data_IF_293734456540
#
_entry.id   IF_293734456540
#
_cell.length_a   1.000
_cell.length_b   1.000
_cell.length_c   1.000
_cell.angle_alpha   90.00
_cell.angle_beta   90.00
_cell.angle_gamma   90.00
#
_symmetry.space_group_name_H-M   'P 1'
#
loop_
_entity.id
_entity.type
_entity.pdbx_description
1 polymer ?
#
# COMPACT_ATOMS: atom_id res chain seq x y z
N UNK A 1 8.68 -4.10 19.89
CA UNK A 1 8.69 -5.43 21.22
C UNK A 1 7.69 -6.42 20.60
N UNK A 2 6.40 -6.34 20.63
CA UNK A 2 5.93 -7.59 20.35
C UNK A 2 5.79 -8.50 19.13
N UNK A 3 6.49 -8.02 18.05
CA UNK A 3 6.19 -8.59 17.02
C UNK A 3 7.80 -9.37 16.31
N UNK A 4 8.58 -8.25 16.77
CA UNK A 4 10.30 -9.17 16.49
C UNK A 4 11.40 -8.91 17.68
N UNK A 5 10.36 -9.06 18.80
CA UNK A 5 11.54 -9.15 20.36
C UNK A 5 12.48 -8.02 20.32
N UNK A 6 12.45 -7.24 19.88
CA UNK A 6 13.68 -6.05 19.90
C UNK A 6 13.60 -4.71 20.85
N UNK A 7 14.42 -4.06 21.30
CA UNK A 7 14.05 -3.16 22.76
C UNK A 7 13.50 -1.92 21.41
N UNK A 8 13.22 -0.71 22.17
CA UNK A 8 12.69 0.40 21.73
C UNK A 8 13.92 0.94 20.95
N UNK A 9 15.11 1.18 21.45
CA UNK A 9 16.09 1.84 20.73
C UNK A 9 16.71 1.32 19.76
N UNK A 10 16.69 -0.42 19.76
CA UNK A 10 17.24 -1.14 18.31
C UNK A 10 16.00 -0.40 17.55
N UNK A 11 14.67 -0.57 17.72
CA UNK A 11 13.60 -0.30 16.43
C UNK A 11 13.92 1.25 16.12
N UNK A 12 13.91 2.36 16.94
CA UNK A 12 14.40 3.77 16.41
C UNK A 12 15.76 3.88 15.77
N UNK A 13 16.60 2.87 16.04
CA UNK A 13 18.10 3.19 15.55
C UNK A 13 17.54 2.68 13.87
N UNK A 14 16.71 1.64 14.06
CA UNK A 14 16.24 1.16 12.41
C UNK A 14 15.44 2.23 11.80
N UNK A 15 14.61 2.84 12.23
CA UNK A 15 14.04 3.81 11.75
C UNK A 15 15.09 5.23 11.15
N UNK A 16 15.98 5.44 11.93
CA UNK A 16 16.73 6.75 11.77
C UNK A 16 17.88 6.27 10.46
N UNK A 17 17.97 4.74 10.23
CA UNK A 17 18.90 4.11 9.45
C UNK A 17 17.98 3.91 7.62
N UNK A 18 16.89 4.64 8.14
CA UNK A 18 15.78 4.31 6.61
C UNK A 18 15.89 5.21 6.32
N UNK A 19 15.01 5.50 4.78
CA UNK A 19 14.60 6.86 4.29
C UNK A 19 13.29 7.07 5.21
N UNK A 20 13.33 8.59 5.63
CA UNK A 20 11.63 9.12 6.34
C UNK A 20 10.24 9.07 5.45
N UNK A 21 9.43 8.77 6.19
CA UNK A 21 8.38 8.95 5.48
C UNK A 21 7.95 9.89 4.90
N UNK A 22 8.46 11.75 5.09
CA UNK A 22 8.17 12.68 4.45
C UNK A 22 8.79 11.95 2.73
N UNK A 23 9.70 11.97 2.79
CA UNK A 23 11.02 11.29 1.54
C UNK A 23 10.17 10.35 0.48
N UNK A 24 9.66 9.43 1.61
CA UNK A 24 8.56 8.23 1.05
C UNK A 24 7.49 8.87 0.21
N UNK A 25 7.15 9.74 0.83
CA UNK A 25 5.87 10.18 0.43
C UNK A 25 6.02 11.36 -0.94
N UNK A 26 6.71 11.77 -1.05
CA UNK A 26 7.29 12.76 -1.91
C UNK A 26 7.78 12.11 -3.35
N UNK A 27 8.46 10.99 -3.11
CA UNK A 27 8.79 10.39 -4.14
C UNK A 27 7.68 9.15 -4.79
N UNK A 28 6.55 8.86 -3.94
CA UNK A 28 5.53 7.77 -4.47
C UNK A 28 4.21 8.48 -5.46
N UNK A 29 4.12 7.61 -6.20
CA UNK A 29 2.80 7.91 -6.83
C UNK A 29 1.48 7.81 -6.49
N UNK A 30 1.45 6.61 -5.16
CA UNK A 30 0.45 6.20 -4.46
C UNK A 30 1.10 5.90 -3.29
N UNK A 31 0.17 6.36 -2.08
CA UNK A 31 0.63 5.91 -0.82
C UNK A 31 -0.61 5.08 -0.09
N UNK A 32 -0.27 4.47 1.20
CA UNK A 32 -1.49 3.69 1.68
C UNK A 32 -1.08 3.19 2.98
N UNK A 33 -1.94 2.95 3.47
CA UNK A 33 -1.91 3.07 5.13
C UNK A 33 -2.04 2.22 5.81
N UNK A 34 -2.00 1.33 7.11
CA UNK A 34 -1.82 0.14 7.64
C UNK A 34 -2.10 0.67 9.11
N UNK A 35 -2.44 1.76 8.87
CA UNK A 35 -2.72 2.05 10.52
C UNK A 35 -4.21 1.58 11.41
N UNK A 36 -5.14 1.56 10.26
CA UNK A 36 -6.50 1.12 10.84
C UNK A 36 -6.42 -0.28 10.69
N UNK A 37 -7.84 -0.85 11.16
CA UNK A 37 -8.32 -1.74 10.73
C UNK A 37 -8.60 -2.40 9.60
N UNK A 38 -7.73 -3.98 9.14
CA UNK A 38 -7.62 -4.56 7.89
C UNK A 38 -8.84 -4.19 7.05
N UNK A 39 -9.81 -4.12 7.25
CA UNK A 39 -10.79 -3.92 6.29
C UNK A 39 -11.14 -2.17 5.70
N UNK A 40 -10.26 -1.30 6.90
CA UNK A 40 -10.07 0.02 5.75
C UNK A 40 -8.40 -0.21 4.83
N UNK A 41 -7.53 -0.32 5.08
CA UNK A 41 -6.68 -1.02 3.94
C UNK A 41 -7.18 -1.90 2.81
N UNK A 42 -8.14 -2.70 2.85
CA UNK A 42 -8.54 -3.40 2.14
C UNK A 42 -9.05 -2.30 0.94
N UNK A 43 -10.05 -1.64 1.44
CA UNK A 43 -10.63 0.08 0.86
C UNK A 43 -9.82 0.70 0.05
N UNK A 44 -8.82 0.97 0.35
CA UNK A 44 -7.38 2.04 -0.12
C UNK A 44 -6.82 0.99 -1.28
N UNK A 45 -6.87 -0.26 -0.78
CA UNK A 45 -6.04 -1.30 -2.48
C UNK A 45 -6.67 -1.29 -3.04
N UNK A 46 -8.13 -1.69 -3.13
CA UNK A 46 -8.86 -1.45 -3.82
C UNK A 46 -8.93 -0.53 -5.01
N UNK A 47 -9.03 0.59 -3.99
CA UNK A 47 -9.21 2.10 -5.43
C UNK A 47 -7.94 2.09 -5.90
N UNK A 48 -6.67 1.82 -5.27
CA UNK A 48 -5.64 1.78 -5.63
C UNK A 48 -5.18 1.13 -7.36
N UNK A 49 -5.97 -0.27 -6.90
CA UNK A 49 -6.26 -1.39 -8.09
C UNK A 49 -6.76 -0.72 -9.04
N UNK A 50 -7.96 -0.61 -8.90
CA UNK A 50 -8.79 -0.20 -9.72
C UNK A 50 -8.50 1.29 -10.53
N UNK A 51 -7.94 2.74 -10.12
CA UNK A 51 -7.28 3.49 -10.65
C UNK A 51 -5.87 2.92 -11.25
N UNK A 52 -5.13 2.05 -10.99
CA UNK A 52 -3.91 1.66 -11.88
C UNK A 52 -4.51 0.73 -13.26
N UNK A 53 -5.53 -0.08 -13.22
CA UNK A 53 -5.81 -0.72 -13.90
C UNK A 53 -6.77 0.19 -15.31
N UNK A 54 -7.17 1.51 -14.47
CA UNK A 54 -7.70 2.38 -15.71
C UNK A 54 -6.67 2.99 -16.44
N UNK A 55 -5.34 2.94 -16.09
CA UNK A 55 -4.62 4.01 -16.78
C UNK A 55 -3.42 3.08 -17.07
N UNK A 56 -3.41 1.86 -17.06
CA UNK A 56 -2.74 0.69 -18.08
C UNK A 56 -3.43 0.15 -18.49
N UNK A 57 -4.93 0.00 -19.02
CA UNK A 57 -5.70 -0.50 -19.86
C UNK A 57 -6.88 0.74 -19.91
N UNK A 58 -6.70 1.23 -20.80
CA UNK A 58 -7.78 2.45 -20.93
C UNK A 58 -9.60 2.06 -21.01
N UNK A 59 -9.37 0.61 -21.63
CA UNK A 59 -10.94 0.16 -21.93
C UNK A 59 -11.13 -0.67 -20.64
N UNK A 60 -10.63 -0.87 -19.72
CA UNK A 60 -10.79 -1.19 -18.53
C UNK A 60 -12.38 -1.10 -18.02
N UNK A 61 -13.07 -1.32 -18.09
CA UNK A 61 -14.65 -0.97 -17.45
C UNK A 61 -14.82 -1.47 -16.38
N UNK A 62 -15.04 -0.83 -14.88
CA UNK A 62 -15.72 -1.37 -13.93
C UNK A 62 -16.75 -2.49 -13.46
N UNK A 63 -17.86 -2.41 -14.68
CA UNK A 63 -19.00 -3.23 -15.12
C UNK A 63 -18.47 -4.44 -14.87
N UNK A 64 -17.14 -5.40 -15.38
CA UNK A 64 -16.86 -6.62 -15.74
C UNK A 64 -16.35 -6.94 -13.86
N UNK A 65 -17.15 -8.11 -13.49
CA UNK A 65 -16.29 -8.56 -11.97
C UNK A 65 -14.88 -9.37 -12.71
N UNK A 66 -13.88 -8.99 -11.89
CA UNK A 66 -12.53 -9.51 -11.96
C UNK A 66 -12.02 -10.91 -12.10
N UNK A 67 -13.37 -11.22 -12.43
CA UNK A 67 -13.47 -13.30 -12.54
C UNK A 67 -13.75 -13.46 -14.44
N UNK A 68 -12.88 -13.24 -14.76
CA UNK A 68 -12.50 -14.49 -16.31
C UNK A 68 -11.38 -13.80 -17.03
N UNK A 69 -10.25 -14.60 -17.48
CA UNK A 69 -9.54 -14.21 -19.08
C UNK A 69 -7.85 -14.43 -18.32
N UNK A 70 -7.03 -15.93 -18.22
CA UNK A 70 -6.08 -16.06 -18.68
C UNK A 70 -5.34 -17.40 -18.21
N UNK A 71 -6.24 -18.41 -17.95
CA UNK A 71 -5.29 -19.75 -17.89
C UNK A 71 -6.49 -20.51 -18.96
#
# INVERSE_FOLDING_TARGET
MKRDGVSEEAAKNRLASQMSNSERVEASNVVLSTLWEPEVTQKQIRKAWDLLQHRINPDFSNDKPFLKSRF
#
